data_IF_240304787161
#
_entry.id   IF_240304787161
#
_cell.length_a   1.000
_cell.length_b   1.000
_cell.length_c   1.000
_cell.angle_alpha   90.00
_cell.angle_beta   90.00
_cell.angle_gamma   90.00
#
_symmetry.space_group_name_H-M   'P 1'
#
loop_
_entity.id
_entity.type
_entity.pdbx_description
1 polymer ?
#
# COMPACT_ATOMS: atom_id res chain seq x y z
N UNK A 1 84.29 -22.78 -4.17
CA UNK A 1 83.19 -23.44 -3.67
C UNK A 1 82.09 -22.84 -2.71
N UNK A 2 81.29 -21.59 -3.22
CA UNK A 2 80.31 -21.18 -2.45
C UNK A 2 79.45 -20.78 -3.21
N UNK A 3 78.06 -21.02 -4.11
CA UNK A 3 77.21 -20.79 -4.45
C UNK A 3 76.13 -21.34 -5.26
N UNK A 4 75.46 -22.15 -4.47
CA UNK A 4 74.05 -22.73 -5.05
C UNK A 4 73.23 -23.24 -3.99
N UNK A 5 72.41 -22.72 -2.62
CA UNK A 5 71.53 -23.18 -2.18
C UNK A 5 70.29 -22.07 -1.98
N UNK A 6 70.13 -20.93 -2.69
CA UNK A 6 69.17 -19.77 -2.20
C UNK A 6 68.24 -19.68 -2.96
N UNK A 7 67.93 -20.78 -3.70
CA UNK A 7 66.74 -20.82 -5.05
C UNK A 7 65.74 -21.37 -5.05
N UNK A 8 65.85 -21.92 -3.38
CA UNK A 8 64.02 -22.84 -3.46
C UNK A 8 63.17 -23.29 -2.63
N UNK A 9 63.42 -21.32 -1.77
CA UNK A 9 62.48 -21.35 -0.60
C UNK A 9 61.87 -20.00 -0.72
N UNK A 10 61.83 -19.49 -2.07
CA UNK A 10 60.38 -18.15 -2.09
C UNK A 10 59.11 -18.97 -2.62
N UNK A 11 59.80 -20.01 -3.83
CA UNK A 11 58.69 -20.57 -4.68
C UNK A 11 57.28 -21.27 -4.23
N UNK A 12 57.39 -21.63 -2.76
CA UNK A 12 56.00 -21.87 -2.03
C UNK A 12 55.29 -21.35 -1.22
N UNK A 13 55.25 -20.32 -0.95
CA UNK A 13 54.81 -19.36 -0.47
C UNK A 13 54.03 -18.37 -1.56
N UNK A 14 54.45 -17.71 -2.38
CA UNK A 14 53.30 -17.80 -3.94
C UNK A 14 52.32 -18.66 -4.33
N UNK A 15 52.13 -20.06 -4.11
CA UNK A 15 51.57 -20.94 -4.50
C UNK A 15 50.27 -20.84 -3.51
N UNK A 16 50.57 -20.85 -2.22
CA UNK A 16 49.69 -20.71 -0.74
C UNK A 16 48.95 -19.70 -1.03
N UNK A 17 49.37 -18.19 -1.69
CA UNK A 17 48.58 -17.33 -1.42
C UNK A 17 47.73 -17.24 -2.64
N UNK A 18 48.37 -18.01 -3.62
CA UNK A 18 47.08 -17.85 -4.89
C UNK A 18 45.60 -18.64 -4.41
N UNK A 19 45.84 -19.78 -4.31
CA UNK A 19 44.78 -20.69 -3.88
C UNK A 19 44.03 -20.16 -2.70
N UNK A 20 44.32 -19.97 -1.64
CA UNK A 20 43.26 -19.05 -0.46
C UNK A 20 42.42 -18.24 -1.19
N UNK A 21 42.90 -16.79 -1.99
CA UNK A 21 42.23 -16.05 -2.82
C UNK A 21 41.21 -16.83 -3.52
N UNK A 22 41.61 -17.37 -4.46
CA UNK A 22 40.20 -18.53 -4.95
C UNK A 22 39.69 -19.21 -4.30
N UNK A 23 39.49 -19.48 -3.05
CA UNK A 23 38.82 -20.24 -2.16
C UNK A 23 37.60 -19.06 -1.99
N UNK A 24 38.13 -17.98 -1.53
CA UNK A 24 37.70 -17.16 -0.84
C UNK A 24 36.31 -16.31 -1.91
N UNK A 25 36.97 -16.24 -3.46
CA UNK A 25 36.02 -15.72 -4.29
C UNK A 25 34.88 -16.91 -4.87
N UNK A 26 35.23 -17.89 -4.48
CA UNK A 26 33.97 -18.79 -4.72
C UNK A 26 33.50 -19.14 -3.47
N UNK A 27 33.80 -18.71 -2.31
CA UNK A 27 32.93 -18.69 -1.65
C UNK A 27 31.80 -17.28 -0.85
N UNK A 28 32.34 -16.28 -1.51
CA UNK A 28 31.91 -14.99 -1.82
C UNK A 28 30.24 -15.28 -3.30
N UNK A 29 31.40 -16.18 -3.96
CA UNK A 29 29.87 -16.45 -5.05
C UNK A 29 28.89 -17.63 -4.98
N UNK A 30 29.26 -18.35 -3.87
CA UNK A 30 28.18 -19.39 -3.87
C UNK A 30 26.85 -19.45 -2.67
N UNK A 31 27.24 -18.12 -2.00
CA UNK A 31 26.40 -17.58 -1.32
C UNK A 31 25.04 -16.72 -1.72
N UNK A 32 25.07 -16.33 -3.09
CA UNK A 32 24.68 -15.33 -3.69
C UNK A 32 22.65 -16.06 -4.67
N UNK A 33 23.33 -17.71 -4.51
CA UNK A 33 21.69 -18.00 -4.87
C UNK A 33 20.72 -17.98 -3.94
N UNK A 34 20.83 -16.89 -3.52
CA UNK A 34 19.56 -16.44 -2.46
C UNK A 34 17.85 -16.39 -3.12
N UNK A 35 17.57 -17.58 -3.08
CA UNK A 35 16.53 -18.04 -3.87
C UNK A 35 15.25 -17.18 -3.61
N UNK A 36 15.35 -15.89 -4.90
CA UNK A 36 14.09 -15.41 -4.59
C UNK A 36 12.73 -16.14 -4.70
N UNK A 37 12.28 -16.74 -2.89
CA UNK A 37 10.97 -17.18 -2.52
C UNK A 37 9.87 -16.39 -3.45
N UNK A 38 8.86 -16.11 -4.48
CA UNK A 38 7.85 -15.52 -4.51
C UNK A 38 7.20 -16.08 -3.38
N UNK A 39 7.52 -14.93 -2.37
CA UNK A 39 6.09 -15.00 -1.10
C UNK A 39 4.89 -14.96 -1.87
N UNK A 40 4.08 -16.02 -1.91
CA UNK A 40 2.58 -15.89 -2.46
C UNK A 40 1.74 -14.53 -2.32
N UNK A 41 2.33 -13.47 -2.79
CA UNK A 41 1.41 -12.26 -2.58
C UNK A 41 0.31 -12.35 -2.28
N UNK A 42 -0.42 -12.36 -1.36
CA UNK A 42 -2.05 -12.49 -1.28
C UNK A 42 -2.44 -11.04 -2.00
N UNK A 43 -3.38 -11.10 -3.03
CA UNK A 43 -3.89 -9.86 -3.83
C UNK A 43 -4.38 -8.92 -3.07
N UNK A 44 -3.63 -7.62 -3.41
CA UNK A 44 -3.61 -6.12 -2.86
C UNK A 44 -4.96 -5.60 -3.00
N UNK A 45 -6.14 -5.69 -2.40
CA UNK A 45 -6.76 -4.23 -2.40
C UNK A 45 -6.70 -3.71 -3.45
N UNK A 46 -7.40 -3.33 -4.61
CA UNK A 46 -7.87 -2.02 -5.41
C UNK A 46 -8.55 -1.00 -4.27
N UNK A 47 -8.41 0.51 -5.29
CA UNK A 47 -8.65 1.70 -4.27
C UNK A 47 -10.31 1.47 -4.23
N UNK A 48 -10.96 1.17 -5.12
CA UNK A 48 -12.11 0.81 -5.67
C UNK A 48 -13.16 -0.11 -4.62
N UNK A 49 -12.12 -1.36 -4.12
CA UNK A 49 -12.80 -1.93 -3.00
C UNK A 49 -12.26 -1.51 -1.93
N UNK A 50 -11.61 -0.45 -1.63
CA UNK A 50 -11.53 -0.32 -0.08
C UNK A 50 -12.66 1.12 -0.05
N UNK A 51 -12.97 1.54 -0.98
CA UNK A 51 -13.77 3.15 -1.08
C UNK A 51 -15.38 2.29 -1.13
N UNK A 52 -15.46 0.86 -1.85
CA UNK A 52 -16.59 0.20 -1.70
C UNK A 52 -16.77 -0.73 -0.10
N UNK A 53 -15.56 -0.83 0.49
CA UNK A 53 -16.07 -1.43 1.82
C UNK A 53 -16.14 0.06 2.82
N UNK A 54 -15.03 0.99 2.54
CA UNK A 54 -15.46 2.40 3.50
C UNK A 54 -17.45 2.64 3.27
N UNK A 55 -17.96 2.50 1.90
CA UNK A 55 -19.18 2.80 1.52
C UNK A 55 -20.10 2.19 1.94
N UNK A 56 -19.54 0.57 2.22
CA UNK A 56 -20.82 -0.56 2.99
C UNK A 56 -20.70 0.02 4.59
N UNK A 57 -19.44 0.16 4.76
CA UNK A 57 -19.46 0.61 6.56
C UNK A 57 -20.23 1.88 6.82
N UNK A 58 -20.44 3.18 6.00
CA UNK A 58 -21.07 4.16 6.02
C UNK A 58 -22.72 3.87 5.95
N UNK A 59 -23.19 2.82 4.80
CA UNK A 59 -24.30 1.79 4.71
C UNK A 59 -25.21 1.07 5.58
N UNK A 60 -24.09 0.58 6.65
CA UNK A 60 -24.04 -0.52 7.85
C UNK A 60 -24.31 0.60 9.03
N UNK A 61 -23.86 1.73 9.43
CA UNK A 61 -23.90 2.79 10.30
C UNK A 61 -25.08 3.38 10.21
N UNK A 62 -25.63 3.54 8.84
CA UNK A 62 -27.36 4.29 8.92
C UNK A 62 -28.23 3.53 9.00
N UNK A 63 -27.88 2.32 8.69
CA UNK A 63 -28.93 1.07 8.81
C UNK A 63 -29.44 0.90 9.94
N UNK A 64 -28.05 1.17 10.85
CA UNK A 64 -28.36 1.11 12.74
C UNK A 64 -29.38 1.78 13.32
N UNK A 65 -29.90 2.91 12.18
CA UNK A 65 -31.19 3.42 12.75
C UNK A 65 -32.43 3.09 12.60
N UNK A 66 -32.53 1.82 11.63
CA UNK A 66 -33.67 1.58 10.81
C UNK A 66 -34.49 0.43 11.58
N UNK A 67 -35.45 0.29 11.24
CA UNK A 67 -36.44 -1.03 11.65
C UNK A 67 -36.37 -2.36 10.46
N UNK A 68 -35.97 -2.95 10.96
CA UNK A 68 -35.82 -4.37 10.20
C UNK A 68 -37.33 -4.46 9.58
N UNK A 69 -37.70 -4.91 8.59
CA UNK A 69 -38.53 -4.77 7.80
C UNK A 69 -39.22 -3.81 6.61
N UNK A 70 -38.98 -2.06 7.64
CA UNK A 70 -39.09 -1.59 6.81
C UNK A 70 -39.10 -1.03 5.34
N UNK A 71 -39.69 -0.53 4.67
CA UNK A 71 -39.57 -0.21 3.28
C UNK A 71 -38.97 1.19 3.06
N UNK A 72 -37.60 1.27 2.31
CA UNK A 72 -36.68 2.21 2.70
C UNK A 72 -36.72 2.69 0.84
N UNK A 73 -37.05 3.91 0.54
CA UNK A 73 -36.61 4.86 -0.69
C UNK A 73 -35.05 5.09 -0.42
N UNK A 74 -34.35 4.72 -0.86
CA UNK A 74 -32.43 4.56 -0.56
C UNK A 74 -32.20 5.81 -2.51
N UNK A 75 -31.72 6.81 -2.31
CA UNK A 75 -31.09 7.85 -3.12
C UNK A 75 -29.78 8.06 -2.74
N UNK A 76 -29.07 7.71 -3.72
CA UNK A 76 -27.74 8.43 -3.39
C UNK A 76 -27.15 9.09 -4.80
N UNK A 77 -26.43 9.80 -4.00
CA UNK A 77 -26.03 11.25 -4.93
C UNK A 77 -24.57 11.59 -4.64
N UNK A 78 -24.02 12.45 -6.13
CA UNK A 78 -24.81 12.32 -6.96
C UNK A 78 -24.65 11.12 -7.76
N UNK A 79 -25.82 10.91 -8.58
CA UNK A 79 -26.16 9.77 -9.13
C UNK A 79 -25.57 9.14 -10.56
N UNK A 80 -24.70 10.48 -11.00
CA UNK A 80 -23.79 9.75 -12.50
C UNK A 80 -22.17 9.59 -11.79
N UNK A 81 -21.90 10.00 -10.46
CA UNK A 81 -20.53 9.86 -10.36
C UNK A 81 -20.51 8.75 -8.92
N UNK A 82 -21.46 8.56 -8.26
CA UNK A 82 -21.28 7.58 -6.98
C UNK A 82 -22.26 6.41 -7.50
N UNK A 83 -22.11 6.16 -8.67
CA UNK A 83 -22.50 4.76 -8.96
C UNK A 83 -21.90 3.41 -8.48
N UNK A 84 -20.60 3.66 -8.18
CA UNK A 84 -19.72 2.23 -7.57
C UNK A 84 -19.89 2.30 -6.14
N UNK A 85 -20.49 3.23 -5.18
CA UNK A 85 -21.10 3.24 -4.12
C UNK A 85 -22.03 2.91 -3.58
N UNK A 86 -23.33 3.02 -4.81
CA UNK A 86 -25.13 2.89 -4.85
C UNK A 86 -24.62 1.10 -4.53
N UNK A 87 -24.15 0.11 -4.90
CA UNK A 87 -24.50 -1.37 -5.25
C UNK A 87 -24.41 -1.48 -3.46
N UNK A 88 -22.91 -1.24 -3.04
CA UNK A 88 -22.64 -1.74 -1.35
C UNK A 88 -23.63 -1.04 -0.14
N UNK A 89 -23.94 0.50 -0.70
CA UNK A 89 -25.27 0.79 0.22
C UNK A 89 -26.37 0.01 0.22
N UNK A 90 -27.05 -0.23 -1.11
CA UNK A 90 -28.59 -1.26 -1.10
C UNK A 90 -28.21 -2.57 -0.41
N UNK A 91 -26.95 -2.72 -0.37
CA UNK A 91 -26.60 -4.43 0.09
C UNK A 91 -26.69 -4.35 1.73
N UNK A 92 -25.97 -3.31 2.08
CA UNK A 92 -26.02 -2.71 3.49
C UNK A 92 -27.50 -2.98 3.83
N UNK A 93 -28.23 -1.99 3.22
CA UNK A 93 -29.65 -1.84 3.30
C UNK A 93 -30.38 -2.74 3.34
N UNK A 94 -30.30 -3.94 2.43
CA UNK A 94 -30.66 -5.11 2.66
C UNK A 94 -30.02 -6.19 3.80
N UNK A 95 -29.02 -5.57 4.00
CA UNK A 95 -28.58 -6.98 5.10
C UNK A 95 -28.78 -6.36 6.68
N UNK A 96 -29.49 -5.42 6.52
CA UNK A 96 -29.82 -4.83 8.07
C UNK A 96 -31.25 -5.27 7.89
N UNK A 97 -31.94 -6.17 6.63
CA UNK A 97 -33.06 -6.51 6.71
C UNK A 97 -34.08 -5.42 6.61
N UNK A 98 -34.10 -4.82 5.99
CA UNK A 98 -34.81 -3.58 4.97
C UNK A 98 -34.95 -3.94 3.90
N UNK A 99 -36.02 -3.55 3.11
CA UNK A 99 -36.69 -3.44 1.91
C UNK A 99 -36.68 -2.62 1.27
N UNK A 100 -35.13 -2.40 0.32
CA UNK A 100 -35.04 -1.57 -0.77
C UNK A 100 -36.03 -0.98 -2.01
N UNK A 101 -36.82 0.21 -1.72
CA UNK A 101 -37.30 0.56 -2.97
C UNK A 101 -37.25 1.79 -3.64
N UNK A 102 -37.74 2.04 -5.00
CA UNK A 102 -38.10 3.18 -5.52
C UNK A 102 -38.89 3.98 -5.43
N UNK A 103 -40.16 3.39 -4.63
CA UNK A 103 -41.73 4.25 -4.28
C UNK A 103 -41.45 5.36 -3.75
N UNK A 104 -41.76 6.18 -4.23
CA UNK A 104 -42.30 7.41 -3.13
C UNK A 104 -43.30 7.37 -2.33
N UNK A 105 -43.99 6.64 -2.27
CA UNK A 105 -44.59 6.09 -1.26
C UNK A 105 -44.13 4.86 0.35
N UNK A 106 -42.80 5.09 0.37
CA UNK A 106 -41.94 4.06 1.01
C UNK A 106 -42.21 4.90 2.59
N UNK A 107 -42.22 4.54 3.60
CA UNK A 107 -42.41 4.75 4.76
C UNK A 107 -41.09 5.21 5.40
N UNK A 108 -39.99 5.80 4.85
CA UNK A 108 -38.77 5.72 5.38
C UNK A 108 -37.90 6.13 3.71
N UNK A 109 -37.59 7.30 3.58
CA UNK A 109 -36.49 8.33 2.60
C UNK A 109 -35.24 8.16 3.23
N UNK A 110 -34.12 7.65 2.88
CA UNK A 110 -32.88 7.69 3.19
C UNK A 110 -32.09 8.22 2.25
N UNK A 111 -31.70 9.48 2.38
CA UNK A 111 -30.41 10.03 1.13
C UNK A 111 -29.46 9.94 1.57
N UNK A 112 -28.58 9.48 0.52
CA UNK A 112 -26.97 9.57 1.05
C UNK A 112 -26.04 10.22 0.00
N UNK A 113 -25.67 11.16 0.75
CA UNK A 113 -24.47 12.08 -0.68
C UNK A 113 -23.28 11.45 -0.61
N UNK A 114 -22.36 11.14 -1.34
CA UNK A 114 -21.14 10.92 -1.46
C UNK A 114 -20.82 12.30 -1.84
N UNK A 115 -19.69 13.14 -0.57
CA UNK A 115 -19.52 14.63 -0.89
C UNK A 115 -17.95 14.33 -0.92
N UNK A 116 -16.61 13.42 -0.87
CA UNK A 116 -15.86 12.83 -1.32
C UNK A 116 -15.17 12.00 -1.15
N UNK A 117 -14.41 10.98 -1.99
CA UNK A 117 -13.44 10.29 -1.80
C UNK A 117 -12.03 10.19 -2.58
N UNK A 118 -11.35 10.15 -1.81
CA UNK A 118 -9.99 10.51 -2.07
C UNK A 118 -8.63 9.48 -1.58
N UNK A 119 -7.80 9.21 -2.29
CA UNK A 119 -7.10 8.67 -1.94
C UNK A 119 -5.61 9.16 -2.14
N UNK A 120 -4.62 8.95 -0.98
CA UNK A 120 -3.87 9.86 -0.83
C UNK A 120 -2.45 8.97 -0.53
N UNK A 121 -1.35 9.35 -1.39
CA UNK A 121 -0.34 8.77 -0.93
C UNK A 121 1.02 9.26 -0.11
N UNK A 122 1.51 8.23 1.06
CA UNK A 122 2.58 9.03 1.47
C UNK A 122 3.43 8.66 1.70
N UNK A 123 4.74 8.82 2.49
CA UNK A 123 6.12 8.40 2.70
C UNK A 123 6.37 6.96 1.73
N UNK A 124 7.46 7.21 0.73
CA UNK A 124 8.05 6.12 -0.18
C UNK A 124 8.90 5.93 0.37
N UNK A 125 9.62 4.81 0.54
CA UNK A 125 10.66 3.97 1.54
C UNK A 125 10.56 2.72 1.04
N UNK A 126 12.17 2.23 0.94
CA UNK A 126 12.88 1.10 0.70
C UNK A 126 12.53 -0.02 1.72
N UNK A 127 12.49 -1.50 1.09
CA UNK A 127 12.07 -2.61 2.19
C UNK A 127 13.88 -3.14 2.31
N UNK A 128 14.56 -2.12 3.03
CA UNK A 128 15.83 -2.27 3.20
C UNK A 128 16.92 -2.15 1.85
N UNK A 129 18.21 -2.35 2.13
CA UNK A 129 19.64 -2.29 1.24
C UNK A 129 19.02 -2.59 -0.20
N UNK A 130 18.20 -3.98 -1.08
CA UNK A 130 17.90 -4.24 -1.67
C UNK A 130 16.47 -4.38 -2.01
N UNK A 131 15.48 -3.96 -0.91
CA UNK A 131 14.31 -4.17 -1.66
C UNK A 131 13.54 -3.51 -2.47
N UNK A 132 12.27 -3.51 -2.68
CA UNK A 132 11.37 -2.58 -3.33
C UNK A 132 10.88 -1.81 -3.11
N UNK A 133 10.36 -0.40 -3.59
CA UNK A 133 9.89 0.52 -3.18
C UNK A 133 8.27 0.26 -2.41
N UNK A 134 8.15 1.01 -1.16
CA UNK A 134 7.07 0.63 -0.51
C UNK A 134 6.49 2.06 -0.06
N UNK A 135 4.74 2.41 -0.29
CA UNK A 135 4.55 3.70 -0.26
C UNK A 135 3.11 3.40 0.97
N UNK A 136 2.86 4.51 1.51
CA UNK A 136 1.57 4.38 2.83
C UNK A 136 0.70 5.15 1.71
N UNK A 137 -1.00 4.32 1.65
CA UNK A 137 -1.83 4.50 1.31
C UNK A 137 -3.17 4.77 2.23
N UNK A 138 -3.37 6.20 1.85
CA UNK A 138 -4.98 6.26 3.10
C UNK A 138 -5.82 6.44 2.01
N UNK A 139 -7.08 5.84 2.10
CA UNK A 139 -8.22 6.11 1.31
C UNK A 139 -9.02 6.84 2.33
N UNK A 140 -9.67 7.69 2.31
CA UNK A 140 -10.88 8.42 2.89
C UNK A 140 -12.35 9.02 2.19
N UNK A 141 -13.09 8.85 2.86
CA UNK A 141 -14.66 8.72 2.20
C UNK A 141 -15.73 9.52 3.11
N UNK A 142 -16.00 10.59 2.23
CA UNK A 142 -17.26 11.20 3.60
C UNK A 142 -18.44 11.24 2.80
N UNK A 143 -19.37 10.85 3.89
CA UNK A 143 -20.78 11.15 3.01
C UNK A 143 -22.00 12.33 4.32
N UNK A 144 -22.76 12.95 3.16
CA UNK A 144 -23.61 13.26 4.06
C UNK A 144 -24.89 12.14 3.94
N UNK A 145 -25.26 11.95 5.13
CA UNK A 145 -26.85 11.11 5.18
C UNK A 145 -27.85 11.66 5.86
N UNK A 146 -28.89 11.70 5.18
CA UNK A 146 -30.39 12.26 6.09
C UNK A 146 -31.19 11.07 5.68
N UNK A 147 -31.98 11.04 7.19
CA UNK A 147 -33.03 9.89 6.83
C UNK A 147 -34.07 9.91 7.72
N UNK A 148 -35.25 10.25 7.16
CA UNK A 148 -36.59 10.43 7.74
C UNK A 148 -37.64 9.28 7.22
N UNK A 149 -37.86 9.12 8.73
CA UNK A 149 -39.50 8.18 8.59
C UNK A 149 -40.62 9.25 8.66
N UNK A 150 -41.25 9.21 7.37
CA UNK A 150 -42.12 10.05 6.43
C UNK A 150 -43.45 9.91 7.57
N UNK A 151 -43.55 8.42 7.86
CA UNK A 151 -45.01 7.88 9.23
C UNK A 151 -45.20 8.92 10.25
N UNK A 152 -44.09 9.22 10.82
CA UNK A 152 -43.97 10.26 12.04
C UNK A 152 -43.38 11.72 11.91
N UNK A 153 -42.67 11.91 9.95
CA UNK A 153 -42.11 13.18 10.32
C UNK A 153 -41.00 13.12 11.04
N UNK A 154 -40.25 12.42 11.49
CA UNK A 154 -39.14 12.66 12.58
C UNK A 154 -37.52 11.71 11.65
N UNK A 155 -36.74 13.01 11.85
CA UNK A 155 -35.78 12.63 11.79
C UNK A 155 -34.79 11.87 12.39
N UNK A 156 -34.20 10.55 11.89
CA UNK A 156 -34.01 9.44 11.92
C UNK A 156 -32.36 9.76 12.27
N UNK A 157 -31.69 10.38 11.15
CA UNK A 157 -30.23 10.20 11.05
C UNK A 157 -29.88 11.76 9.82
N UNK A 158 -29.32 12.97 10.45
CA UNK A 158 -28.86 13.64 9.68
C UNK A 158 -27.20 13.87 9.98
N UNK A 159 -26.32 14.34 9.01
CA UNK A 159 -24.93 14.56 9.50
C UNK A 159 -24.49 13.82 8.04
N UNK A 160 -22.77 13.85 8.58
CA UNK A 160 -21.55 13.88 7.87
C UNK A 160 -20.85 12.83 8.34
N UNK A 161 -20.96 11.29 7.61
CA UNK A 161 -20.43 10.32 7.73
C UNK A 161 -18.91 10.04 7.27
N UNK A 162 -17.75 9.89 7.96
CA UNK A 162 -16.13 9.91 7.22
C UNK A 162 -15.70 8.85 7.95
N UNK A 163 -15.31 7.93 7.05
CA UNK A 163 -14.08 6.61 7.08
C UNK A 163 -12.83 6.57 6.27
N UNK A 164 -11.80 6.24 6.75
CA UNK A 164 -10.74 6.05 6.59
C UNK A 164 -10.33 4.40 6.77
N UNK A 165 -9.28 3.89 5.65
CA UNK A 165 -8.46 2.89 5.56
C UNK A 165 -7.05 3.11 5.28
N UNK A 166 -5.95 2.68 6.17
CA UNK A 166 -4.71 2.86 5.49
C UNK A 166 -3.94 1.79 5.92
N UNK A 167 -3.08 1.34 4.39
CA UNK A 167 -2.33 0.35 4.48
C UNK A 167 -0.95 0.82 3.79
N UNK A 168 -0.08 -0.18 3.44
CA UNK A 168 1.05 0.08 2.58
C UNK A 168 1.29 -1.36 1.96
N UNK A 169 1.47 -0.85 0.17
CA UNK A 169 1.88 -0.81 -1.26
C UNK A 169 3.41 -0.96 -1.37
N UNK A 170 3.41 -1.43 -2.43
CA UNK A 170 4.42 -1.65 -3.54
C UNK A 170 4.21 -0.67 -4.12
N UNK A 171 5.11 0.31 -5.17
CA UNK A 171 5.08 1.55 -5.65
C UNK A 171 5.00 0.82 -6.80
N UNK A 172 5.22 0.15 -7.52
CA UNK A 172 5.02 -0.64 -8.75
C UNK A 172 3.58 -0.84 -9.15
N UNK A 173 2.84 -1.00 -7.64
CA UNK A 173 1.33 -2.02 -7.68
C UNK A 173 0.33 -1.03 -8.04
N UNK A 174 0.42 0.93 -7.69
CA UNK A 174 0.00 1.82 -7.70
C UNK A 174 -1.18 1.81 -9.05
N UNK A 175 -0.07 1.60 -10.27
CA UNK A 175 -0.70 1.97 -11.77
C UNK A 175 -1.85 0.81 -12.04
N UNK A 176 -2.08 -0.54 -10.94
CA UNK A 176 -2.29 -1.93 -10.88
C UNK A 176 -4.02 -1.84 -10.52
N UNK A 177 -3.65 -0.78 -9.11
CA UNK A 177 -4.97 -1.05 -8.32
C UNK A 177 -5.64 -0.21 -8.12
N UNK A 178 -5.31 1.11 -9.06
CA UNK A 178 -6.05 2.40 -9.50
C UNK A 178 -7.41 2.05 -10.07
N UNK A 179 -8.38 3.23 -10.64
CA UNK A 179 -9.14 2.55 -11.77
C UNK A 179 -8.81 3.56 -12.63
N UNK A 180 -8.78 3.42 -14.17
CA UNK A 180 -8.66 4.69 -14.99
C UNK A 180 -10.02 5.21 -15.39
N UNK A 181 -11.21 4.86 -15.36
CA UNK A 181 -12.34 4.84 -15.54
C UNK A 181 -13.00 5.74 -14.20
N UNK A 182 -12.86 5.82 -13.21
CA UNK A 182 -13.13 6.60 -11.52
C UNK A 182 -11.84 7.46 -11.37
N UNK A 183 -11.73 8.21 -11.56
CA UNK A 183 -11.08 9.48 -10.98
C UNK A 183 -11.05 9.61 -9.38
N UNK A 184 -11.87 9.62 -8.48
CA UNK A 184 -11.90 9.27 -7.13
C UNK A 184 -11.18 7.85 -6.86
N UNK A 185 -11.11 7.17 -7.29
CA UNK A 185 -9.83 5.82 -7.27
C UNK A 185 -8.19 6.67 -7.30
N UNK A 186 -8.12 7.62 -7.75
CA UNK A 186 -6.40 8.08 -8.44
C UNK A 186 -5.94 8.97 -7.37
N UNK A 187 -4.84 8.60 -6.65
CA UNK A 187 -4.11 9.24 -5.64
C UNK A 187 -2.91 10.36 -6.45
N UNK A 188 -2.35 11.06 -5.80
CA UNK A 188 -1.01 12.04 -6.31
C UNK A 188 -0.22 11.04 -5.89
N UNK A 189 0.85 10.88 -6.50
CA UNK A 189 2.37 10.37 -5.47
C UNK A 189 3.07 11.39 -5.41
N UNK A 190 3.60 11.08 -4.13
CA UNK A 190 4.77 12.42 -3.87
C UNK A 190 5.66 12.30 -4.52
N UNK A 191 6.64 13.26 -5.31
CA UNK A 191 7.57 13.40 -5.49
C UNK A 191 8.73 12.26 -4.55
N UNK A 192 10.09 11.45 -5.22
CA UNK A 192 10.66 11.02 -4.35
C UNK A 192 11.85 12.23 -3.92
N UNK A 193 12.25 11.45 -2.14
CA UNK A 193 13.07 12.43 -1.46
C UNK A 193 14.30 12.14 -2.07
N UNK A 194 14.63 12.92 -2.93
CA UNK A 194 15.97 13.02 -3.76
C UNK A 194 17.21 12.72 -2.91
N UNK A 195 17.16 12.64 -1.68
CA UNK A 195 18.38 12.60 -0.52
C UNK A 195 18.27 11.03 -0.52
N UNK A 196 16.90 10.06 -0.42
CA UNK A 196 17.25 8.68 -0.43
C UNK A 196 18.05 7.97 -1.26
N UNK A 197 17.63 8.99 -2.68
CA UNK A 197 19.13 8.04 -3.55
C UNK A 197 19.98 8.50 -3.27
N UNK A 198 20.62 9.75 -2.79
CA UNK A 198 21.99 10.01 -2.86
C UNK A 198 22.53 9.56 -1.33
N UNK A 199 22.07 9.18 -0.37
CA UNK A 199 22.93 9.02 0.94
C UNK A 199 23.27 7.64 1.10
N UNK A 200 22.06 6.60 0.33
CA UNK A 200 22.78 5.58 0.44
C UNK A 200 23.58 5.05 -0.70
N UNK A 201 23.88 5.32 -1.42
CA UNK A 201 25.27 5.21 -2.36
C UNK A 201 26.70 5.87 -1.44
N UNK A 202 26.28 7.11 -0.82
CA UNK A 202 27.28 7.65 -0.68
C UNK A 202 28.04 7.17 0.61
N UNK A 203 26.75 6.33 1.48
CA UNK A 203 27.65 5.68 2.64
C UNK A 203 27.61 4.25 2.22
N UNK A 204 27.62 3.86 1.29
CA UNK A 204 28.35 2.91 0.87
C UNK A 204 29.79 3.14 0.39
N UNK A 205 30.03 4.34 -0.63
CA UNK A 205 31.11 4.43 -1.14
C UNK A 205 32.43 4.79 0.15
N UNK A 206 31.35 5.44 0.87
CA UNK A 206 32.09 5.95 2.12
C UNK A 206 32.87 4.58 3.12
N UNK A 207 32.16 3.87 3.02
CA UNK A 207 32.44 2.70 3.76
C UNK A 207 33.67 1.91 2.75
N UNK A 208 33.59 1.77 2.09
CA UNK A 208 34.62 1.44 1.17
C UNK A 208 35.57 1.85 1.06
N UNK A 209 35.76 3.45 1.27
CA UNK A 209 36.95 4.09 1.20
C UNK A 209 37.28 3.93 2.13
N UNK A 210 36.69 4.36 3.79
CA UNK A 210 37.48 4.00 4.71
C UNK A 210 37.79 2.51 4.99
N UNK A 211 37.50 1.49 4.63
CA UNK A 211 37.96 0.47 4.45
C UNK A 211 39.02 -0.25 3.80
N UNK A 212 39.82 0.35 2.80
CA UNK A 212 40.74 0.60 1.81
C UNK A 212 41.91 1.37 2.66
N UNK A 213 41.59 2.34 2.81
CA UNK A 213 42.27 3.55 3.99
C UNK A 213 42.68 2.86 5.15
N UNK A 214 41.96 2.23 5.84
CA UNK A 214 42.05 1.23 7.09
C UNK A 214 43.52 -0.01 6.85
N UNK A 215 43.28 -0.25 5.45
CA UNK A 215 43.64 -1.72 4.84
C UNK A 215 45.23 -1.32 4.88
N UNK A 216 45.05 0.17 3.86
CA UNK A 216 46.66 0.54 3.79
C UNK A 216 47.77 1.18 5.11
N UNK A 217 46.59 1.52 6.02
CA UNK A 217 47.20 2.87 6.68
C UNK A 217 47.54 1.26 8.27
N UNK A 218 46.93 0.19 8.29
CA UNK A 218 47.53 -0.87 9.63
C UNK A 218 48.34 -1.35 9.48
N UNK A 219 48.69 -1.66 7.62
CA UNK A 219 49.60 -2.70 7.39
C UNK A 219 50.90 -1.99 6.98
N UNK A 220 51.11 -0.89 6.99
CA UNK A 220 52.51 -0.17 6.66
C UNK A 220 53.45 0.22 8.03
#
# INVERSE_FOLDING_TARGET
MCTQLTTMAVSSKEKHLRYSVCYICVLLFSTSMVFTQDEERLPQATNLEIIQMLGRQVGDSVVSVLNSGDSVRVMVRPSQTAWFVRGVIMQAVEGGGCIPTESLSSPVEMDIGLMSANVEYTNIRRTGLFGGKIIDRLVRVSFAANVVDKRTGMVLLNGNLTRSSSDVIEVSEVSRIENPGIPETRGVLPEEGFFSFLLEPLVVVGAIAVAVYLLFHVRS
#
